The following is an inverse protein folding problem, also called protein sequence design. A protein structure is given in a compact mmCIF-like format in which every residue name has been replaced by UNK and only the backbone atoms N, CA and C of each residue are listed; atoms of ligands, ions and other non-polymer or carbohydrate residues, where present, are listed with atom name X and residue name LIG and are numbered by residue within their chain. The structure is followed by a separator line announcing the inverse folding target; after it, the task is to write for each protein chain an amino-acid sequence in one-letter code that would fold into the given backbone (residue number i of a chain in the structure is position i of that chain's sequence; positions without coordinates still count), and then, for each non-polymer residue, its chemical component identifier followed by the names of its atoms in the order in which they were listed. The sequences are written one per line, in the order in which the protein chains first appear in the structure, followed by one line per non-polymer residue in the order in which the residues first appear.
data_IF_465351836641
#
_entry.id   IF_465351836641
#
_cell.length_a   1.000
_cell.length_b   1.000
_cell.length_c   1.000
_cell.angle_alpha   90.00
_cell.angle_beta   90.00
_cell.angle_gamma   90.00
#
_symmetry.space_group_name_H-M   'P 1'
#
loop_
_entity.id
_entity.type
_entity.pdbx_description
1 polymer ?
#
# COMPACT_ATOMS: atom_id res chain seq x y z
N UNK A 1 0.87 -5.70 0.38
CA UNK A 1 0.55 -5.01 1.63
C UNK A 1 -0.31 -3.79 1.25
N UNK A 2 -0.60 -2.94 2.19
CA UNK A 2 -1.30 -1.73 1.92
C UNK A 2 -0.38 -0.57 2.13
N UNK A 3 -0.67 0.52 1.51
CA UNK A 3 0.12 1.70 1.70
C UNK A 3 -0.77 2.74 2.33
N UNK A 4 -0.62 2.93 3.63
CA UNK A 4 -1.52 3.81 4.37
C UNK A 4 -1.06 5.26 4.30
N UNK A 5 -0.63 5.61 3.13
CA UNK A 5 -0.38 6.96 2.75
C UNK A 5 -1.62 7.39 2.02
N UNK A 6 -2.30 6.39 1.51
CA UNK A 6 -3.46 6.51 0.72
C UNK A 6 -4.51 5.56 1.28
N UNK A 7 -5.64 5.50 0.65
CA UNK A 7 -6.69 4.60 1.06
C UNK A 7 -6.48 3.29 0.32
N UNK A 8 -5.76 3.41 -0.77
CA UNK A 8 -5.40 2.33 -1.65
C UNK A 8 -4.45 1.36 -0.95
N UNK A 9 -4.51 0.14 -1.34
CA UNK A 9 -3.56 -0.82 -0.91
C UNK A 9 -2.65 -1.14 -2.06
N UNK A 10 -1.40 -0.86 -1.90
CA UNK A 10 -0.42 -1.13 -2.88
C UNK A 10 0.74 -1.76 -2.15
N UNK A 11 1.49 -2.60 -2.81
CA UNK A 11 2.63 -3.27 -2.19
C UNK A 11 3.70 -2.29 -1.77
N UNK A 12 3.67 -1.99 -0.52
CA UNK A 12 4.61 -1.14 0.08
C UNK A 12 5.52 -2.05 0.84
N UNK A 13 6.76 -2.13 0.44
CA UNK A 13 7.70 -3.01 1.09
C UNK A 13 8.15 -2.35 2.38
N UNK A 14 7.61 -2.81 3.49
CA UNK A 14 7.92 -2.25 4.79
C UNK A 14 9.41 -2.44 5.17
#
# INVERSE_FOLDING_TARGET
ECCHRQLLCCLRFVX
#
